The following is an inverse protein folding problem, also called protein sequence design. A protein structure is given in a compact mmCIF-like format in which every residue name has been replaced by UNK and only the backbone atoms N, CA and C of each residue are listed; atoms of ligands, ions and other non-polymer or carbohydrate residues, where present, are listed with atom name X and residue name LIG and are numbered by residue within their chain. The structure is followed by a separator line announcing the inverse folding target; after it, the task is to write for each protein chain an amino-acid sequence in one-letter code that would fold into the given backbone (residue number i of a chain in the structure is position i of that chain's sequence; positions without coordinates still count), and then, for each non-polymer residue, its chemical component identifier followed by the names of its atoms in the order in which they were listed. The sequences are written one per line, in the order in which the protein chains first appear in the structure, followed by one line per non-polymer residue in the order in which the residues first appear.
data_IF_513953918179
#
_entry.id   IF_513953918179
#
_cell.length_a   1.000
_cell.length_b   1.000
_cell.length_c   1.000
_cell.angle_alpha   90.00
_cell.angle_beta   90.00
_cell.angle_gamma   90.00
#
_symmetry.space_group_name_H-M   'P 1'
#
loop_
_entity.id
_entity.type
_entity.pdbx_description
1 polymer ?
#
# COMPACT_ATOMS: atom_id res chain seq x y z
N UNK A 1 48.33 3.77 -27.95
CA UNK A 1 47.79 5.04 -27.60
C UNK A 1 46.66 5.68 -28.53
N UNK A 2 46.91 5.78 -29.95
CA UNK A 2 45.89 6.78 -30.47
C UNK A 2 44.50 5.27 -31.01
N UNK A 3 44.92 3.86 -31.01
CA UNK A 3 43.70 3.08 -31.35
C UNK A 3 43.41 3.02 -29.95
N UNK A 4 43.70 2.93 -28.99
CA UNK A 4 42.72 3.20 -27.42
C UNK A 4 42.11 4.25 -27.46
N UNK A 5 42.00 5.04 -28.11
CA UNK A 5 41.62 6.41 -28.11
C UNK A 5 40.34 6.74 -28.73
N UNK A 6 40.45 5.90 -29.61
CA UNK A 6 39.30 5.84 -30.90
C UNK A 6 38.75 4.90 -30.29
N UNK A 7 38.87 3.55 -29.93
CA UNK A 7 37.73 2.93 -29.34
C UNK A 7 36.70 3.32 -27.91
N UNK A 8 37.97 4.38 -27.29
CA UNK A 8 37.46 4.91 -26.31
C UNK A 8 35.97 6.05 -26.58
N UNK A 9 36.62 6.29 -27.67
CA UNK A 9 35.19 7.82 -28.63
C UNK A 9 34.19 7.37 -28.78
N UNK A 10 34.45 5.87 -30.02
CA UNK A 10 33.14 5.04 -29.82
C UNK A 10 32.49 4.80 -29.09
N UNK A 11 32.67 3.82 -27.83
CA UNK A 11 32.05 4.01 -26.59
C UNK A 11 31.46 5.14 -25.69
N UNK A 12 31.87 5.94 -25.68
CA UNK A 12 31.90 7.66 -25.43
C UNK A 12 30.43 7.49 -26.58
N UNK A 13 30.84 7.49 -27.79
CA UNK A 13 29.64 7.48 -28.98
C UNK A 13 28.43 6.58 -28.63
N UNK A 14 28.52 5.93 -28.23
CA UNK A 14 27.45 4.59 -28.19
C UNK A 14 26.50 4.83 -26.91
N UNK A 15 27.52 5.58 -25.94
CA UNK A 15 26.67 5.68 -24.48
C UNK A 15 26.09 7.12 -24.58
N UNK A 16 26.46 7.96 -25.55
CA UNK A 16 26.05 9.12 -25.63
C UNK A 16 24.63 9.52 -26.65
N UNK A 17 24.21 8.33 -27.76
CA UNK A 17 23.38 8.16 -28.60
C UNK A 17 22.18 6.89 -28.40
N UNK A 18 21.72 6.86 -26.93
CA UNK A 18 20.97 6.62 -26.60
C UNK A 18 19.91 7.85 -25.70
N UNK A 19 18.97 8.06 -26.77
CA UNK A 19 17.68 8.58 -25.87
C UNK A 19 17.08 8.05 -24.92
N UNK A 20 17.08 8.23 -23.71
CA UNK A 20 16.28 7.07 -22.91
C UNK A 20 14.75 7.15 -23.55
N UNK A 21 14.37 5.75 -23.73
CA UNK A 21 13.47 5.38 -24.90
C UNK A 21 12.09 5.90 -24.42
N UNK A 22 11.65 6.63 -24.60
CA UNK A 22 10.43 7.14 -24.28
C UNK A 22 9.44 6.32 -23.55
N UNK A 23 9.46 6.48 -22.08
CA UNK A 23 9.18 5.34 -21.33
C UNK A 23 7.62 5.45 -21.38
N UNK A 24 7.08 4.48 -22.52
CA UNK A 24 5.78 4.04 -22.43
C UNK A 24 5.23 3.92 -21.48
N UNK A 25 4.13 4.27 -20.76
CA UNK A 25 3.70 4.12 -19.37
C UNK A 25 2.70 2.16 -19.60
N UNK A 26 2.79 1.63 -18.62
CA UNK A 26 3.00 0.10 -19.09
C UNK A 26 0.77 -0.13 -17.95
N UNK A 27 1.14 0.93 -17.54
CA UNK A 27 -0.16 0.58 -16.50
C UNK A 27 -1.64 1.67 -17.14
N UNK A 28 -2.13 1.92 -18.00
CA UNK A 28 -2.66 2.63 -18.62
C UNK A 28 -4.05 2.55 -18.78
N UNK A 29 -4.64 1.68 -18.33
CA UNK A 29 -6.27 1.75 -18.14
C UNK A 29 -6.99 2.72 -17.31
N UNK A 30 -7.77 3.11 -18.24
CA UNK A 30 -8.90 4.47 -18.27
C UNK A 30 -9.54 3.59 -16.56
N UNK A 31 -9.39 2.51 -15.85
CA UNK A 31 -9.86 1.99 -14.82
C UNK A 31 -8.83 2.24 -13.34
N UNK A 32 -7.84 3.02 -14.04
CA UNK A 32 -6.86 3.43 -12.72
C UNK A 32 -7.66 4.73 -11.58
N UNK A 33 -7.78 4.08 -10.27
CA UNK A 33 -8.56 4.55 -9.11
C UNK A 33 -9.96 4.09 -9.23
N UNK A 34 -10.61 4.46 -10.65
CA UNK A 34 -12.14 4.40 -10.81
C UNK A 34 -12.39 2.52 -10.07
N UNK A 35 -11.69 1.54 -10.43
CA UNK A 35 -11.57 0.00 -10.21
C UNK A 35 -12.20 -0.01 -9.07
N UNK A 36 -11.10 0.72 -7.91
CA UNK A 36 -11.89 0.80 -6.32
C UNK A 36 -13.31 1.22 -6.29
N UNK A 37 -13.12 2.47 -6.53
CA UNK A 37 -14.94 3.20 -6.74
C UNK A 37 -15.68 1.76 -7.12
N UNK A 38 -15.63 1.46 -8.20
CA UNK A 38 -16.71 0.25 -8.85
C UNK A 38 -16.57 -1.02 -7.83
N UNK A 39 -15.58 -1.19 -6.83
CA UNK A 39 -15.74 -2.35 -5.84
C UNK A 39 -16.49 -1.95 -4.81
N UNK A 40 -16.12 -0.62 -4.19
CA UNK A 40 -16.87 0.17 -3.27
C UNK A 40 -18.53 0.24 -3.46
N UNK A 41 -18.40 0.77 -4.97
CA UNK A 41 -20.26 1.15 -5.56
C UNK A 41 -20.77 -0.26 -5.97
N UNK A 42 -20.08 -1.25 -5.99
CA UNK A 42 -20.27 -2.63 -6.41
C UNK A 42 -21.39 -3.48 -5.26
N UNK A 43 -22.08 -4.36 -5.62
CA UNK A 43 -23.18 -5.42 -4.81
C UNK A 43 -22.26 -5.24 -3.50
N UNK A 44 -22.98 -5.16 -2.05
CA UNK A 44 -22.58 -5.89 -1.10
C UNK A 44 -21.69 -7.19 -0.95
N UNK A 45 -22.11 -8.01 -1.39
CA UNK A 45 -21.99 -9.31 -1.31
C UNK A 45 -20.30 -9.30 -2.02
N UNK A 46 -20.16 -8.65 -3.67
CA UNK A 46 -18.74 -8.93 -3.82
C UNK A 46 -17.85 -8.02 -3.20
N UNK A 47 -18.33 -6.89 -2.79
CA UNK A 47 -17.29 -6.02 -2.15
C UNK A 47 -16.61 -6.98 -0.84
N UNK A 48 -17.75 -7.89 0.48
CA UNK A 48 -17.29 -8.67 1.03
C UNK A 48 -16.38 -9.37 0.85
N UNK A 49 -16.69 -10.47 -0.64
CA UNK A 49 -15.75 -11.25 -1.21
C UNK A 49 -14.34 -10.65 -1.77
N UNK A 50 -14.19 -9.61 -1.88
CA UNK A 50 -13.26 -9.12 -2.60
C UNK A 50 -12.00 -8.49 -1.51
N UNK A 51 -12.85 -7.85 -0.34
CA UNK A 51 -12.06 -7.09 0.64
C UNK A 51 -12.33 -8.42 2.12
N UNK A 52 -12.95 -9.21 2.00
CA UNK A 52 -13.10 -9.77 3.24
C UNK A 52 -13.80 -9.23 4.79
N UNK A 53 -14.44 -8.36 4.29
CA UNK A 53 -14.83 -7.10 5.20
C UNK A 53 -15.81 -6.81 4.64
N UNK A 54 -16.50 -6.37 5.63
CA UNK A 54 -18.24 -5.07 4.89
C UNK A 54 -17.51 -3.76 4.59
N UNK A 55 -18.06 -2.92 3.68
CA UNK A 55 -17.70 -1.87 3.02
C UNK A 55 -17.85 -0.87 4.06
N UNK A 56 -19.12 -1.00 5.14
CA UNK A 56 -19.33 -0.17 6.22
C UNK A 56 -18.28 0.28 7.53
N UNK A 57 -17.61 -1.37 7.43
CA UNK A 57 -15.81 -1.76 8.38
C UNK A 57 -14.92 -1.06 7.88
N UNK A 58 -14.84 -1.14 6.37
CA UNK A 58 -13.54 -0.44 5.30
C UNK A 58 -13.58 0.97 5.59
N UNK A 59 -14.99 1.51 5.62
CA UNK A 59 -14.98 3.16 5.62
C UNK A 59 -15.04 3.55 6.92
N UNK A 60 -15.16 2.92 8.03
CA UNK A 60 -14.52 2.86 10.03
C UNK A 60 -13.14 3.37 9.82
N UNK A 61 -12.58 1.90 9.32
CA UNK A 61 -11.68 1.73 9.43
C UNK A 61 -10.37 3.01 8.84
N UNK A 62 -10.56 3.66 7.35
CA UNK A 62 -10.27 4.55 7.42
C UNK A 62 -10.49 5.56 7.63
N UNK A 63 -11.49 6.12 8.44
CA UNK A 63 -11.54 7.36 9.44
C UNK A 63 -10.81 7.11 10.70
N UNK A 64 -11.03 6.10 11.34
CA UNK A 64 -10.04 5.65 12.47
C UNK A 64 -8.39 5.94 12.17
N UNK A 65 -8.05 5.36 10.96
CA UNK A 65 -6.53 5.41 10.49
C UNK A 65 -6.53 6.74 10.34
N UNK A 66 -7.57 7.62 9.69
CA UNK A 66 -7.51 9.17 9.44
C UNK A 66 -7.30 10.36 10.83
N UNK A 67 -8.23 10.12 11.69
CA UNK A 67 -7.98 10.44 13.08
C UNK A 67 -7.13 10.24 13.86
N UNK A 68 -6.53 9.20 13.97
CA UNK A 68 -5.04 9.11 14.70
C UNK A 68 -4.19 9.31 13.74
N UNK A 69 -4.16 9.91 12.99
CA UNK A 69 -2.58 10.76 12.21
C UNK A 69 -1.70 10.02 11.67
N UNK A 70 -2.12 8.21 11.66
CA UNK A 70 -1.06 7.54 11.40
C UNK A 70 -1.28 7.44 9.86
N UNK A 71 -2.05 7.96 9.33
CA UNK A 71 -2.37 8.08 7.70
C UNK A 71 -2.27 9.34 6.96
N UNK A 72 -1.72 10.57 7.34
CA UNK A 72 -1.82 11.61 6.61
C UNK A 72 -2.13 11.64 4.96
N UNK A 73 -3.16 12.08 4.41
CA UNK A 73 -3.27 11.40 2.94
C UNK A 73 -3.35 10.09 2.60
N UNK A 74 -3.48 9.08 3.11
CA UNK A 74 -3.20 7.74 2.77
C UNK A 74 -4.90 7.73 1.81
N UNK A 75 -5.03 7.83 0.49
CA UNK A 75 -6.58 8.00 -0.28
C UNK A 75 -6.39 6.53 0.17
N UNK A 76 -7.72 6.23 -0.07
CA UNK A 76 -8.78 4.99 0.15
C UNK A 76 -8.47 4.03 -0.73
N UNK A 77 -7.56 4.33 -1.64
CA UNK A 77 -6.96 3.38 -2.77
C UNK A 77 -5.79 2.44 -1.46
N UNK A 78 -4.93 3.19 -0.73
CA UNK A 78 -3.75 2.88 -0.34
C UNK A 78 -4.35 1.74 0.92
N UNK A 79 -5.07 1.62 1.39
CA UNK A 79 -6.15 0.94 2.20
C UNK A 79 -6.15 -0.16 1.24
N UNK A 80 -6.97 0.59 0.65
CA UNK A 80 -7.68 -0.80 -0.37
C UNK A 80 -6.72 -2.25 -0.86
N UNK A 81 -6.02 -1.43 -1.28
CA UNK A 81 -4.35 -2.61 -2.12
C UNK A 81 -4.02 -3.18 -1.16
N UNK A 82 -4.01 -2.62 0.77
CA UNK A 82 -3.59 -3.67 1.18
C UNK A 82 -4.44 -4.63 1.79
N UNK A 83 -5.89 -4.45 1.89
CA UNK A 83 -6.61 -5.00 2.28
C UNK A 83 -7.18 -5.98 1.56
N UNK A 84 -7.09 -5.47 -0.14
CA UNK A 84 -7.23 -6.93 -0.96
C UNK A 84 -6.38 -7.73 -0.90
N UNK A 85 -4.98 -7.43 -1.01
CA UNK A 85 -3.55 -8.54 -0.50
C UNK A 85 -3.77 -9.19 -0.05
N UNK A 86 -4.34 -8.74 1.49
CA UNK A 86 -4.66 -10.20 2.16
C UNK A 86 -5.83 -10.96 2.14
N UNK A 87 -6.64 -10.23 1.99
CA UNK A 87 -8.33 -11.06 1.12
C UNK A 87 -8.06 -11.92 0.48
N UNK A 88 -7.47 -11.46 -0.48
CA UNK A 88 -7.12 -12.54 -1.89
C UNK A 88 -5.64 -13.01 -1.76
N UNK A 89 -4.50 -13.34 -0.59
CA UNK A 89 -3.41 -13.65 -1.16
C UNK A 89 -2.74 -13.07 -2.22
N UNK A 90 -2.98 -11.95 -2.79
CA UNK A 90 -2.56 -11.26 -4.10
C UNK A 90 -0.94 -11.16 -4.02
N UNK A 91 -0.82 -11.90 -5.09
CA UNK A 91 0.46 -11.28 -5.80
C UNK A 91 0.67 -9.98 -5.96
N UNK A 92 1.79 -9.50 -6.24
CA UNK A 92 2.29 -7.96 -6.46
C UNK A 92 1.74 -7.64 -7.68
N UNK A 93 1.80 -8.88 -8.81
CA UNK A 93 1.47 -8.46 -10.00
C UNK A 93 0.25 -8.45 -10.03
N UNK A 94 -0.46 -9.36 -9.65
CA UNK A 94 -2.10 -8.87 -9.86
C UNK A 94 -2.58 -8.19 -9.07
N UNK A 95 -1.85 -7.21 -8.25
CA UNK A 95 -2.25 -5.95 -7.99
C UNK A 95 -2.24 -4.30 -8.76
N UNK A 96 -0.66 -4.65 -9.17
CA UNK A 96 -0.79 -4.06 -10.71
C UNK A 96 -1.45 -3.76 -11.07
N UNK A 97 -1.91 -5.12 -12.15
CA UNK A 97 -2.97 -5.11 -12.89
C UNK A 97 -4.25 -4.41 -12.48
N UNK A 98 -4.74 -4.96 -11.48
CA UNK A 98 -6.06 -4.46 -10.82
C UNK A 98 -6.06 -3.31 -10.33
N UNK A 99 -5.06 -2.26 -9.58
CA UNK A 99 -5.34 -1.18 -9.34
C UNK A 99 -4.18 -0.55 -10.48
N UNK A 100 -3.59 -0.66 -11.53
CA UNK A 100 -2.97 0.12 -12.01
C UNK A 100 -1.87 1.10 -11.86
N UNK A 101 -0.71 0.13 -11.09
CA UNK A 101 0.05 0.92 -10.55
C UNK A 101 1.37 0.35 -10.75
N UNK A 102 2.49 1.10 -11.10
CA UNK A 102 4.14 0.07 -10.74
C UNK A 102 4.07 -0.61 -9.82
N UNK A 103 4.69 -1.95 -9.41
CA UNK A 103 5.26 -2.69 -8.19
C UNK A 103 5.55 -2.32 -7.15
N UNK A 104 6.23 -1.14 -7.20
CA UNK A 104 7.20 0.08 -6.59
C UNK A 104 6.21 0.70 -5.91
N UNK A 105 5.62 1.38 -6.62
CA UNK A 105 3.98 2.00 -5.94
C UNK A 105 2.82 0.96 -4.88
N UNK A 106 2.69 -0.21 -5.51
CA UNK A 106 2.06 -1.03 -4.45
C UNK A 106 2.84 -1.48 -3.32
N UNK A 107 4.20 -1.98 -3.46
CA UNK A 107 5.07 -2.33 -2.59
C UNK A 107 4.99 -1.35 -1.57
N UNK A 108 4.89 0.32 -2.25
CA UNK A 108 5.14 1.12 -1.36
C UNK A 108 3.98 1.42 -0.14
N UNK A 109 2.73 1.35 -0.91
CA UNK A 109 1.68 1.43 -0.29
C UNK A 109 1.25 0.76 0.94
N UNK A 110 1.17 -0.49 0.24
CA UNK A 110 1.70 -1.88 1.37
C UNK A 110 2.11 -1.46 2.78
N UNK A 111 3.46 -0.82 2.36
CA UNK A 111 4.13 -1.09 3.72
C UNK A 111 3.74 0.30 3.97
N UNK A 112 3.36 1.13 3.59
CA UNK A 112 2.42 2.63 4.66
C UNK A 112 1.50 1.85 5.09
N UNK A 113 0.90 1.15 4.63
CA UNK A 113 -0.51 0.95 6.12
C UNK A 113 -0.16 -0.41 6.53
N UNK A 114 1.04 -0.82 6.25
CA UNK A 114 1.29 -1.91 7.61
C UNK A 114 1.93 -0.93 8.70
N UNK A 115 2.96 -0.45 8.59
CA UNK A 115 3.08 0.60 9.74
C UNK A 115 2.38 1.23 10.39
N UNK A 116 0.95 2.13 9.99
CA UNK A 116 -0.03 2.46 10.00
C UNK A 116 -0.24 1.45 11.32
N UNK A 117 -0.86 0.75 10.54
CA UNK A 117 -1.40 -1.00 11.17
C UNK A 117 -0.79 -1.06 12.52
N UNK A 118 0.00 -1.49 12.48
CA UNK A 118 1.29 -2.10 13.41
C UNK A 118 1.27 -1.19 14.38
N UNK A 119 1.28 0.20 14.30
CA UNK A 119 1.39 1.75 14.98
C UNK A 119 0.38 1.96 15.91
N UNK A 120 -0.99 1.10 15.58
CA UNK A 120 -2.70 1.71 15.52
C UNK A 120 -2.53 0.38 17.05
N UNK A 121 -2.42 -0.67 17.59
CA UNK A 121 -2.11 -1.18 18.94
C UNK A 121 -1.90 -0.26 20.41
N UNK A 122 -0.83 0.52 19.85
CA UNK A 122 -0.19 1.20 21.26
C UNK A 122 -1.17 2.53 21.63
N UNK A 123 -1.96 2.89 20.52
CA UNK A 123 -3.03 3.85 20.47
C UNK A 123 -4.42 3.74 20.91
N UNK A 124 -4.69 2.23 20.40
CA UNK A 124 -6.20 1.86 21.14
C UNK A 124 -6.43 0.95 22.21
N UNK A 125 -5.42 0.51 22.21
CA UNK A 125 -5.28 -0.96 23.11
C UNK A 125 -4.65 -0.22 24.75
N UNK A 126 -5.12 0.48 25.31
CA UNK A 126 -4.84 0.87 26.63
C UNK A 126 -4.90 -0.26 28.03
N UNK A 127 -3.83 -1.05 28.26
CA UNK A 127 -4.03 -1.62 29.46
C UNK A 127 -5.08 -1.40 30.62
N UNK A 128 -5.87 -1.89 31.40
CA UNK A 128 -6.88 -1.80 32.50
C UNK A 128 -5.74 -1.02 33.63
N UNK A 129 -6.12 -0.10 33.57
CA UNK A 129 -5.26 0.48 34.99
C UNK A 129 -5.05 -0.97 35.98
N UNK A 130 -3.58 -1.65 36.59
CA UNK A 130 -3.69 -2.24 37.79
C UNK A 130 -3.73 -1.57 38.89
N UNK A 131 -4.90 -1.42 39.09
CA UNK A 131 -5.87 -1.43 40.71
C UNK A 131 -5.37 -2.67 41.18
N UNK A 132 -4.81 -3.20 41.08
CA UNK A 132 -4.04 -4.33 42.42
C UNK A 132 -4.65 -4.04 43.46
N UNK A 133 -6.17 -4.22 43.70
CA UNK A 133 -6.63 -4.37 45.31
C UNK A 133 -5.31 -4.33 46.15
N UNK A 134 -5.03 -3.46 47.25
CA UNK A 134 -4.04 -4.04 48.24
C UNK A 134 -3.92 -5.14 48.95
N UNK A 135 -5.03 -5.89 49.30
CA UNK A 135 -5.26 -7.80 49.69
C UNK A 135 -4.34 -8.34 48.39
N UNK A 136 -3.79 -8.05 47.49
CA UNK A 136 -2.94 -8.64 46.64
C UNK A 136 -1.51 -8.97 46.56
N UNK A 137 -1.34 -7.23 46.96
CA UNK A 137 0.40 -6.54 47.12
C UNK A 137 0.77 -7.42 48.84
N UNK A 138 0.03 -7.42 49.75
CA UNK A 138 -0.13 -7.35 50.85
C UNK A 138 0.16 -9.61 51.77
N UNK A 139 0.10 -9.79 50.67
CA UNK A 139 0.26 -11.41 50.61
C UNK A 139 1.40 -12.25 50.62
N UNK A 140 2.70 -12.44 51.91
CA UNK A 140 3.58 -12.80 52.28
C UNK A 140 4.19 -14.23 51.10
#
# INVERSE_FOLDING_TARGET
KRRDDEELEVVQQRLSRNPTPNRTPVHTSVLSGKKLEEHLRGHKVRVRREFRMEKEIFCKLVELLHNSHLLSNARDITLAIFIFCLATNARNRLLQEQFQHSGETISRYFNIVLQAIVSLPSKIIKLPPINTPFLISSNP
#
